data_IF_188713575051
#
_entry.id   IF_188713575051
#
_cell.length_a   1.000
_cell.length_b   1.000
_cell.length_c   1.000
_cell.angle_alpha   90.00
_cell.angle_beta   90.00
_cell.angle_gamma   90.00
#
_symmetry.space_group_name_H-M   'P 1'
#
loop_
_entity.id
_entity.type
_entity.pdbx_description
1 polymer ?
#
# COMPACT_ATOMS: atom_id res chain seq x y z
N UNK A 1 -23.08 -20.08 -11.77
CA UNK A 1 -21.88 -21.12 -12.74
C UNK A 1 -20.74 -20.26 -12.35
N UNK A 2 -19.91 -20.89 -11.44
CA UNK A 2 -18.63 -20.24 -10.65
C UNK A 2 -17.53 -19.52 -11.85
N UNK A 3 -16.93 -18.85 -11.03
CA UNK A 3 -15.92 -17.92 -11.53
C UNK A 3 -14.73 -18.23 -10.74
N UNK A 4 -13.78 -19.22 -11.19
CA UNK A 4 -12.35 -19.92 -10.10
C UNK A 4 -11.91 -18.93 -10.02
N UNK A 5 -11.01 -18.31 -8.53
CA UNK A 5 -9.98 -18.47 -8.17
C UNK A 5 -8.17 -18.26 -8.55
N UNK A 6 -8.07 -17.03 -8.53
CA UNK A 6 -6.75 -16.56 -7.89
C UNK A 6 -5.76 -18.20 -7.33
N UNK A 7 -4.91 -18.20 -8.84
CA UNK A 7 -3.42 -19.35 -8.31
C UNK A 7 -2.55 -18.28 -8.15
N UNK A 8 -2.18 -17.80 -6.52
CA UNK A 8 -0.77 -17.66 -6.35
C UNK A 8 -0.03 -18.74 -6.02
N UNK A 9 0.95 -19.31 -7.32
CA UNK A 9 1.68 -20.21 -6.95
C UNK A 9 3.10 -19.83 -6.83
N UNK A 10 3.86 -20.13 -5.48
CA UNK A 10 5.59 -20.24 -5.48
C UNK A 10 5.93 -20.36 -6.86
N UNK A 11 6.64 -19.56 -7.84
CA UNK A 11 7.76 -19.83 -8.94
C UNK A 11 8.79 -19.82 -8.04
N UNK A 12 9.61 -20.67 -6.85
CA UNK A 12 11.08 -20.82 -6.84
C UNK A 12 12.12 -20.76 -8.30
N UNK A 13 12.86 -20.59 -7.60
CA UNK A 13 14.32 -19.52 -8.81
C UNK A 13 15.06 -20.79 -9.14
N UNK A 14 15.12 -20.76 -10.38
CA UNK A 14 15.91 -22.05 -11.11
C UNK A 14 16.24 -21.61 -12.11
N UNK A 15 17.40 -21.08 -12.03
CA UNK A 15 19.16 -21.41 -12.54
C UNK A 15 18.98 -21.36 -14.22
N UNK A 16 18.92 -20.00 -15.03
CA UNK A 16 19.51 -19.78 -16.05
C UNK A 16 21.07 -19.00 -16.65
N UNK A 17 21.55 -20.13 -16.17
CA UNK A 17 23.32 -19.79 -16.69
C UNK A 17 23.09 -20.21 -18.49
N UNK A 18 22.81 -19.09 -18.68
CA UNK A 18 23.18 -18.71 -20.34
C UNK A 18 24.52 -17.71 -20.37
N UNK A 19 25.73 -18.31 -20.82
CA UNK A 19 26.69 -17.94 -21.37
C UNK A 19 26.45 -18.54 -22.74
N UNK A 20 26.55 -17.50 -23.69
CA UNK A 20 27.33 -17.16 -25.22
C UNK A 20 26.83 -15.76 -25.82
N UNK A 21 27.93 -16.35 -26.63
CA UNK A 21 28.14 -14.66 -27.67
C UNK A 21 27.26 -15.14 -29.26
N UNK A 22 26.58 -13.87 -29.32
CA UNK A 22 26.77 -14.10 -31.09
C UNK A 22 26.48 -12.50 -31.48
N UNK A 23 27.25 -11.72 -31.95
CA UNK A 23 27.43 -10.64 -32.70
C UNK A 23 26.33 -10.32 -33.79
N UNK A 24 25.98 -9.44 -34.29
CA UNK A 24 24.68 -9.27 -34.94
C UNK A 24 24.35 -8.23 -35.48
N UNK A 25 24.99 -7.21 -36.22
CA UNK A 25 24.29 -5.98 -36.74
C UNK A 25 23.59 -5.12 -36.19
N UNK A 26 23.81 -3.50 -36.51
CA UNK A 26 23.35 -2.47 -36.36
C UNK A 26 21.59 -2.61 -36.88
N UNK A 27 20.91 -1.71 -36.47
CA UNK A 27 19.20 -1.19 -36.91
C UNK A 27 19.45 -0.08 -36.08
N UNK A 28 19.54 1.28 -36.83
CA UNK A 28 19.06 3.01 -37.16
C UNK A 28 18.41 2.77 -35.48
N UNK A 29 18.79 3.80 -34.28
CA UNK A 29 18.27 4.81 -33.91
C UNK A 29 18.16 6.22 -34.67
N UNK A 30 16.72 6.12 -34.92
CA UNK A 30 16.97 7.42 -35.60
C UNK A 30 16.71 8.68 -34.24
N UNK A 31 17.38 9.35 -35.34
CA UNK A 31 17.98 10.64 -34.24
C UNK A 31 16.84 11.83 -34.22
N UNK A 32 15.86 11.87 -33.14
CA UNK A 32 15.28 13.15 -33.40
C UNK A 32 16.15 14.34 -32.73
N UNK A 33 15.72 15.20 -33.85
CA UNK A 33 16.74 16.40 -34.27
C UNK A 33 16.80 17.59 -32.85
N UNK A 34 17.63 17.63 -32.35
CA UNK A 34 18.31 18.67 -32.05
C UNK A 34 17.57 20.30 -32.18
N UNK A 35 16.62 20.51 -31.88
CA UNK A 35 16.32 22.17 -31.97
C UNK A 35 17.23 23.20 -31.43
N UNK A 36 17.75 24.36 -32.13
CA UNK A 36 18.58 25.27 -31.24
C UNK A 36 17.68 26.01 -30.16
N UNK A 37 19.14 26.47 -29.47
CA UNK A 37 19.17 26.39 -27.74
C UNK A 37 18.05 27.72 -28.01
N UNK A 38 16.88 27.85 -26.82
CA UNK A 38 16.30 29.24 -26.41
C UNK A 38 17.46 29.80 -25.61
N UNK A 39 17.18 30.94 -25.93
CA UNK A 39 18.02 32.05 -25.17
C UNK A 39 17.47 32.65 -24.26
N UNK A 40 18.37 31.79 -22.89
CA UNK A 40 18.49 32.47 -21.73
C UNK A 40 18.18 34.00 -21.43
N UNK A 41 17.27 34.84 -21.41
CA UNK A 41 17.11 36.32 -21.10
C UNK A 41 16.98 35.74 -19.46
N UNK A 42 18.00 36.60 -18.72
CA UNK A 42 18.15 36.77 -17.31
C UNK A 42 16.75 37.95 -16.83
N UNK A 43 15.76 37.30 -16.95
CA UNK A 43 14.80 38.36 -15.76
C UNK A 43 14.80 38.34 -14.96
N UNK A 44 15.76 39.09 -13.91
CA UNK A 44 15.77 39.28 -12.58
C UNK A 44 14.05 39.69 -12.31
N UNK A 45 13.54 38.61 -11.79
CA UNK A 45 12.09 38.80 -10.55
C UNK A 45 12.23 39.02 -9.22
N UNK A 46 12.61 40.19 -8.80
CA UNK A 46 12.38 40.78 -7.54
C UNK A 46 10.60 40.38 -7.01
N UNK A 47 10.36 39.39 -6.32
CA UNK A 47 9.77 39.67 -5.32
C UNK A 47 8.06 39.21 -5.19
N UNK A 48 7.81 37.89 -5.18
CA UNK A 48 6.34 37.77 -4.61
C UNK A 48 6.43 36.64 -3.57
N UNK A 49 6.08 37.16 -2.47
CA UNK A 49 5.54 36.36 -1.26
C UNK A 49 5.26 34.98 -1.80
N UNK A 50 5.80 33.77 -1.04
CA UNK A 50 5.51 32.83 -0.95
C UNK A 50 4.73 32.40 0.54
N UNK A 51 3.23 32.76 -0.02
CA UNK A 51 2.43 32.38 0.55
C UNK A 51 1.85 30.94 0.10
N UNK A 52 1.73 30.03 0.32
CA UNK A 52 2.06 28.61 0.41
C UNK A 52 0.50 28.17 -0.66
N UNK A 53 0.50 28.13 -1.74
CA UNK A 53 -0.94 28.04 -2.24
C UNK A 53 -1.98 26.51 -1.83
N UNK A 54 -3.19 27.01 -1.73
CA UNK A 54 -4.15 26.47 -1.25
C UNK A 54 -3.82 24.68 -1.01
N UNK A 55 -3.81 24.35 -0.02
CA UNK A 55 -3.83 22.63 0.25
C UNK A 55 -5.04 22.55 -0.66
N UNK A 56 -4.90 22.16 -1.61
CA UNK A 56 -5.32 21.05 -2.63
C UNK A 56 -5.25 19.97 -1.23
N UNK A 57 -6.22 19.65 -0.46
CA UNK A 57 -6.35 18.44 0.14
C UNK A 57 -6.38 17.13 -0.42
N UNK A 58 -4.81 16.64 -1.22
CA UNK A 58 -5.22 15.71 -1.57
C UNK A 58 -5.52 14.35 -1.08
N UNK A 59 -6.45 13.24 -0.91
CA UNK A 59 -6.72 12.19 -0.27
C UNK A 59 -5.91 11.86 0.64
N UNK A 60 -5.31 12.07 1.90
CA UNK A 60 -4.43 11.38 2.30
C UNK A 60 -4.58 10.15 2.74
N UNK A 61 -4.33 9.38 1.80
CA UNK A 61 -3.97 8.04 1.86
C UNK A 61 -3.37 7.99 3.11
N UNK A 62 -3.72 6.87 3.82
CA UNK A 62 -3.40 6.09 5.29
C UNK A 62 -3.69 4.61 5.47
N UNK A 63 -2.36 4.87 6.25
CA UNK A 63 -1.95 3.03 6.40
C UNK A 63 -2.02 2.82 8.02
N UNK A 64 -2.77 1.18 7.65
CA UNK A 64 -3.40 0.75 9.23
C UNK A 64 -2.56 -0.67 9.37
N UNK A 65 -1.55 -0.98 9.97
CA UNK A 65 -0.48 -2.05 10.31
C UNK A 65 -0.36 -2.19 11.41
N UNK A 66 0.10 -4.04 11.74
CA UNK A 66 0.02 -4.17 13.18
C UNK A 66 0.31 -5.73 12.95
N UNK A 67 0.39 -5.95 14.20
CA UNK A 67 0.32 -7.72 14.78
C UNK A 67 -0.97 -8.23 15.21
N UNK A 68 -1.32 -9.52 14.74
CA UNK A 68 -2.13 -10.11 15.43
C UNK A 68 -1.83 -11.32 16.23
N UNK A 69 -1.98 -11.22 17.49
CA UNK A 69 -1.39 -11.60 19.07
C UNK A 69 -2.30 -12.22 19.46
N UNK A 70 -1.94 -13.96 20.45
CA UNK A 70 -3.15 -14.20 21.63
C UNK A 70 -2.53 -13.56 22.86
N UNK A 71 -3.87 -13.23 23.48
CA UNK A 71 -3.55 -13.16 24.95
C UNK A 71 -1.99 -13.18 26.23
N UNK A 72 -1.51 -14.64 25.20
CA UNK A 72 -0.25 -15.03 25.64
C UNK A 72 1.40 -14.42 24.86
N UNK A 73 0.15 -13.35 24.34
CA UNK A 73 1.65 -12.65 23.05
C UNK A 73 2.40 -13.14 22.13
N UNK A 74 1.60 -14.54 21.85
CA UNK A 74 1.75 -15.63 20.55
C UNK A 74 1.37 -14.72 19.45
N UNK A 75 1.89 -14.89 18.34
CA UNK A 75 1.61 -14.24 16.65
C UNK A 75 1.06 -15.44 16.31
N UNK A 76 -0.67 -15.22 15.97
CA UNK A 76 -0.82 -15.79 15.32
C UNK A 76 -1.13 -15.79 13.87
N UNK A 77 -0.47 -16.68 12.56
CA UNK A 77 -0.40 -16.72 11.99
C UNK A 77 -1.94 -16.83 10.40
N UNK A 78 -2.56 -18.10 11.22
CA UNK A 78 -3.84 -18.52 10.65
C UNK A 78 -5.36 -17.90 11.08
N UNK A 79 -4.65 -16.01 11.33
CA UNK A 79 -5.54 -15.10 10.98
C UNK A 79 -6.26 -14.25 9.86
N UNK A 80 -7.13 -14.20 9.90
CA UNK A 80 -7.44 -12.72 8.52
C UNK A 80 -8.52 -11.80 9.61
N UNK A 81 -7.45 -10.46 9.06
CA UNK A 81 -8.31 -9.10 9.34
C UNK A 81 -9.40 -8.64 8.52
N UNK A 82 -9.78 -8.47 9.07
CA UNK A 82 -11.68 -7.94 8.41
C UNK A 82 -11.09 -6.01 9.30
N UNK A 83 -11.40 -5.51 8.14
CA UNK A 83 -11.38 -4.02 7.65
C UNK A 83 -13.08 -3.40 7.49
N UNK A 84 -13.79 -3.35 7.98
CA UNK A 84 -15.11 -2.66 7.67
C UNK A 84 -15.14 -0.97 8.06
N UNK A 85 -15.75 -0.48 6.48
CA UNK A 85 -16.02 0.90 6.49
C UNK A 85 -17.03 1.27 6.95
N UNK A 86 -16.73 2.17 7.96
CA UNK A 86 -18.55 2.65 8.26
C UNK A 86 -19.04 3.57 7.53
N UNK A 87 -18.73 4.48 6.85
CA UNK A 87 -19.44 5.44 6.03
C UNK A 87 -19.55 4.40 4.64
N UNK A 88 -19.43 3.28 3.99
CA UNK A 88 -20.18 2.89 2.80
C UNK A 88 -20.41 1.21 3.68
N UNK A 89 -19.99 0.73 4.38
CA UNK A 89 -20.39 -0.91 4.81
C UNK A 89 -19.25 -1.69 3.74
N UNK A 90 -18.52 -1.43 2.98
CA UNK A 90 -17.80 -2.18 2.51
C UNK A 90 -16.75 -2.86 3.77
N UNK A 91 -16.44 -4.02 3.06
CA UNK A 91 -15.76 -4.99 4.04
C UNK A 91 -14.30 -5.55 2.90
N UNK A 92 -12.96 -4.78 3.80
CA UNK A 92 -11.85 -5.61 3.27
C UNK A 92 -11.52 -6.52 4.37
N UNK A 93 -10.70 -7.65 3.84
CA UNK A 93 -9.71 -8.52 4.29
C UNK A 93 -8.09 -9.05 4.17
N UNK A 94 -7.47 -9.06 4.77
CA UNK A 94 -6.29 -9.78 4.79
C UNK A 94 -5.89 -10.71 5.40
N UNK A 95 -4.89 -11.77 4.77
CA UNK A 95 -4.37 -12.78 5.54
C UNK A 95 -3.08 -12.20 6.29
N UNK A 96 -2.75 -12.58 7.58
CA UNK A 96 -1.69 -12.14 7.70
C UNK A 96 -0.59 -13.13 7.30
N UNK A 97 0.94 -12.53 7.68
CA UNK A 97 1.71 -13.12 7.06
C UNK A 97 2.49 -13.93 8.38
N UNK A 98 3.66 -14.87 7.92
CA UNK A 98 3.84 -16.09 8.96
C UNK A 98 4.96 -15.23 10.30
N UNK A 99 4.75 -13.77 10.58
CA UNK A 99 4.75 -13.32 11.62
C UNK A 99 3.74 -12.61 12.13
N UNK A 100 2.38 -13.29 11.81
CA UNK A 100 1.37 -12.33 12.27
C UNK A 100 0.95 -11.18 11.98
N UNK A 101 1.62 -10.43 10.97
CA UNK A 101 2.05 -8.95 10.74
C UNK A 101 0.75 -8.40 9.40
N UNK A 102 0.34 -7.69 10.07
CA UNK A 102 -0.95 -7.54 8.35
C UNK A 102 -1.11 -5.43 8.27
N UNK A 103 -1.25 -5.37 7.23
CA UNK A 103 -1.29 -4.09 6.58
C UNK A 103 -2.21 -3.73 5.25
N UNK A 104 -3.15 -2.74 5.69
CA UNK A 104 -3.96 -2.02 4.79
C UNK A 104 -3.22 -0.70 4.41
N UNK A 105 -3.44 -0.36 3.23
CA UNK A 105 -3.19 1.16 2.66
C UNK A 105 -4.36 1.32 1.97
N UNK A 106 -4.00 2.94 1.17
CA UNK A 106 -5.12 3.81 0.72
C UNK A 106 -6.42 3.65 1.87
N UNK A 107 -6.10 3.88 2.99
CA UNK A 107 -7.45 4.33 3.88
C UNK A 107 -7.89 5.69 4.02
N UNK A 108 -8.90 6.21 3.87
CA UNK A 108 -9.74 7.56 3.98
C UNK A 108 -9.42 8.18 5.21
N UNK A 109 -9.15 9.78 5.40
CA UNK A 109 -8.89 9.81 6.62
C UNK A 109 -10.15 10.57 6.49
N UNK A 110 -11.29 10.87 6.42
CA UNK A 110 -12.35 11.20 6.62
C UNK A 110 -13.19 10.05 7.03
N UNK A 111 -13.07 8.63 7.13
CA UNK A 111 -14.06 7.76 7.05
C UNK A 111 -13.56 7.14 8.66
N UNK A 112 -14.78 6.30 9.58
CA UNK A 112 -14.43 5.99 10.72
C UNK A 112 -14.45 4.21 10.08
N UNK A 113 -13.62 3.87 10.67
CA UNK A 113 -13.13 2.11 10.55
C UNK A 113 -13.15 0.80 11.60
N UNK A 114 -13.94 -0.31 11.13
CA UNK A 114 -13.92 -0.81 12.58
C UNK A 114 -12.86 -2.08 12.01
N UNK A 115 -12.25 -2.83 12.84
CA UNK A 115 -10.98 -3.53 12.17
C UNK A 115 -11.00 -4.93 13.31
N UNK A 116 -11.04 -5.51 13.07
CA UNK A 116 -11.04 -6.66 13.80
C UNK A 116 -10.21 -7.94 13.41
N UNK A 117 -9.47 -8.77 14.71
CA UNK A 117 -8.87 -10.67 13.76
C UNK A 117 -9.91 -11.52 13.76
N UNK A 118 -9.72 -12.30 12.95
CA UNK A 118 -10.49 -13.30 13.20
C UNK A 118 -9.71 -14.67 12.59
N UNK A 119 -10.00 -15.85 13.20
CA UNK A 119 -9.40 -16.79 12.92
C UNK A 119 -10.66 -18.06 12.34
N UNK A 120 -10.56 -19.39 11.92
CA UNK A 120 -11.55 -20.22 11.38
C UNK A 120 -12.48 -20.44 12.55
N UNK A 121 -12.39 -20.20 14.22
CA UNK A 121 -12.68 -21.13 15.10
C UNK A 121 -13.16 -19.77 16.07
N UNK A 122 -12.75 -18.57 15.80
CA UNK A 122 -13.02 -17.35 17.10
C UNK A 122 -12.27 -16.33 16.32
N UNK A 123 -13.07 -15.26 16.98
CA UNK A 123 -13.21 -13.67 16.35
C UNK A 123 -12.61 -12.96 17.58
N UNK A 124 -11.55 -11.87 17.34
CA UNK A 124 -11.02 -10.92 17.99
C UNK A 124 -11.51 -9.68 18.64
N UNK A 125 -10.87 -9.03 19.21
CA UNK A 125 -11.51 -7.78 19.49
C UNK A 125 -11.72 -7.16 18.51
N UNK A 126 -12.63 -6.36 18.54
CA UNK A 126 -13.23 -5.20 17.15
C UNK A 126 -12.61 -3.61 17.64
N UNK A 127 -11.60 -2.96 17.17
CA UNK A 127 -11.40 -1.74 17.26
C UNK A 127 -11.86 -1.28 16.60
N UNK A 128 -12.34 0.40 16.99
CA UNK A 128 -12.36 1.64 15.97
C UNK A 128 -11.48 2.53 15.78
N UNK A 129 -10.89 2.55 14.84
CA UNK A 129 -10.06 3.93 14.14
C UNK A 129 -10.86 4.91 13.74
N UNK A 130 -11.18 6.04 14.13
CA UNK A 130 -11.92 7.45 13.85
C UNK A 130 -11.34 8.39 13.44
N UNK A 131 -12.11 8.81 12.39
CA UNK A 131 -11.94 10.01 11.21
C UNK A 131 -11.08 10.99 11.57
N UNK A 132 -11.33 11.30 13.25
CA UNK A 132 -11.06 12.39 13.69
C UNK A 132 -9.74 12.33 14.02
N UNK A 133 -8.68 11.59 13.87
CA UNK A 133 -7.00 10.62 13.64
C UNK A 133 -6.91 11.31 12.55
N UNK A 134 -5.63 11.74 12.68
CA UNK A 134 -4.79 12.29 11.72
C UNK A 134 -3.68 11.78 11.11
N UNK A 135 -3.36 10.43 12.32
CA UNK A 135 -2.01 9.85 11.43
C UNK A 135 -2.22 9.48 10.06
N UNK A 136 -0.63 9.72 9.45
CA UNK A 136 -0.67 8.81 8.03
C UNK A 136 -0.38 7.21 8.19
N UNK A 137 -0.08 6.49 9.29
CA UNK A 137 0.30 5.68 9.49
C UNK A 137 0.11 5.15 11.40
N UNK A 138 -1.16 4.08 10.90
CA UNK A 138 -1.72 3.47 12.82
C UNK A 138 -1.20 2.37 12.41
N UNK A 139 -0.75 2.21 13.59
CA UNK A 139 0.01 0.97 14.57
C UNK A 139 -0.65 0.74 15.51
N UNK A 140 -1.41 -0.86 15.05
CA UNK A 140 -2.61 -1.29 15.96
C UNK A 140 -2.27 -2.86 16.01
N UNK A 141 -2.13 -3.41 17.20
CA UNK A 141 -2.03 -4.48 17.28
C UNK A 141 -3.30 -5.41 17.18
N UNK A 142 -3.87 -6.09 16.76
CA UNK A 142 -5.13 -6.96 17.61
C UNK A 142 -4.64 -8.62 18.13
N UNK A 143 -5.74 -8.70 18.97
CA UNK A 143 -5.75 -9.77 20.07
C UNK A 143 -6.79 -10.49 20.04
N UNK A 144 -6.49 -11.37 19.76
CA UNK A 144 -7.74 -12.97 20.07
C UNK A 144 -7.74 -13.89 21.16
N UNK A 145 -8.76 -14.12 22.21
CA UNK A 145 -9.24 -14.90 22.74
C UNK A 145 -9.53 -16.01 22.90
#
# INVERSE_FOLDING_TARGET
MLKPFFSYRHGCPLLALCLLLTAGAASTYAQSATGPQSKRVATIRFGTNGSNPEGTQDPKERILSGRVQDTNGKTIKDAVVFLKDKHDSSVKSVGVDDGGSYRFVQLQQNHDYEVWAQTEKKKGAIKTISSFDDRADIPLNLKIE
#
